data_IF_534903793705
#
_entry.id   IF_534903793705
#
_cell.length_a   1.000
_cell.length_b   1.000
_cell.length_c   1.000
_cell.angle_alpha   90.00
_cell.angle_beta   90.00
_cell.angle_gamma   90.00
#
_symmetry.space_group_name_H-M   'P 1'
#
loop_
_entity.id
_entity.type
_entity.pdbx_description
1 polymer ?
#
# COMPACT_ATOMS: atom_id res chain seq x y z
N UNK A 1 12.05 7.72 13.00
CA UNK A 1 11.20 6.52 12.98
C UNK A 1 10.86 6.09 11.23
N UNK A 2 10.68 4.66 10.84
CA UNK A 2 10.55 4.57 9.11
C UNK A 2 9.27 5.23 9.19
N UNK A 3 8.67 5.57 7.81
CA UNK A 3 7.35 6.06 7.82
C UNK A 3 6.20 4.90 7.51
N UNK A 4 5.30 4.36 7.84
CA UNK A 4 4.25 3.74 7.94
C UNK A 4 3.56 3.66 6.93
N UNK A 5 4.01 2.79 5.81
CA UNK A 5 2.87 3.23 4.36
C UNK A 5 2.43 1.37 3.74
N UNK A 6 1.19 1.46 3.09
CA UNK A 6 0.29 0.92 2.38
C UNK A 6 0.04 1.24 0.86
N UNK A 7 0.37 0.38 -0.03
CA UNK A 7 0.60 0.33 -1.21
C UNK A 7 -0.58 -0.88 -2.07
N UNK A 8 -1.86 -0.26 -2.46
CA UNK A 8 -2.63 -1.02 -2.91
C UNK A 8 -2.91 -0.72 -4.43
N UNK A 9 -2.86 -1.82 -5.00
CA UNK A 9 -3.46 -1.89 -6.50
C UNK A 9 -5.10 -2.47 -6.32
N UNK A 10 -5.26 -1.56 -7.24
CA UNK A 10 -7.11 -1.73 -7.40
C UNK A 10 -7.19 -2.54 -9.44
N UNK A 11 -8.12 -2.53 -10.12
CA UNK A 11 -7.79 -2.21 -11.15
C UNK A 11 -6.53 -1.51 -12.17
N UNK A 12 -5.29 -2.36 -12.09
CA UNK A 12 -4.40 -1.19 -13.11
C UNK A 12 -3.60 -2.56 -13.54
N UNK A 13 -2.59 -2.38 -14.02
CA UNK A 13 -1.35 -2.85 -14.75
C UNK A 13 0.10 -2.65 -13.96
N UNK A 14 -0.19 -2.24 -12.84
CA UNK A 14 0.99 -2.53 -12.33
C UNK A 14 2.36 -1.78 -12.47
N UNK A 15 1.94 -0.72 -13.76
CA UNK A 15 3.03 0.03 -14.26
C UNK A 15 3.46 1.08 -13.16
N UNK A 16 2.39 1.76 -12.12
CA UNK A 16 3.36 2.98 -11.51
C UNK A 16 4.08 2.27 -10.29
N UNK A 17 3.69 1.09 -9.53
CA UNK A 17 4.31 0.15 -8.72
C UNK A 17 5.69 -0.30 -9.17
N UNK A 18 5.96 -0.63 -10.58
CA UNK A 18 7.17 -0.73 -11.34
C UNK A 18 7.90 0.21 -11.68
N UNK A 19 7.28 1.35 -11.85
CA UNK A 19 8.07 2.32 -12.07
C UNK A 19 8.55 3.30 -10.72
N UNK A 20 8.13 3.04 -9.34
CA UNK A 20 8.90 2.60 -8.17
C UNK A 20 9.99 2.16 -8.01
N UNK A 21 9.48 0.63 -8.04
CA UNK A 21 10.71 -0.39 -8.28
C UNK A 21 12.06 -0.12 -8.99
N UNK A 22 11.96 0.94 -10.37
CA UNK A 22 12.69 1.31 -11.47
C UNK A 22 13.29 2.05 -11.18
N UNK A 23 13.52 3.05 -9.63
CA UNK A 23 14.23 3.56 -9.15
C UNK A 23 15.81 3.24 -8.40
N UNK A 24 16.20 1.40 -9.38
CA UNK A 24 17.69 1.58 -9.24
C UNK A 24 18.54 1.18 -7.90
N UNK A 25 19.46 1.96 -7.73
CA UNK A 25 20.37 2.58 -6.56
C UNK A 25 19.63 2.76 -5.66
N UNK A 26 18.74 3.77 -6.22
CA UNK A 26 17.80 4.82 -5.34
C UNK A 26 17.09 4.23 -4.12
N UNK A 27 16.65 3.14 -5.01
CA UNK A 27 15.48 1.91 -3.89
C UNK A 27 16.32 2.07 -2.55
N UNK A 28 17.41 1.75 -3.15
CA UNK A 28 18.53 0.94 -1.32
C UNK A 28 18.15 2.33 -0.37
N UNK A 29 18.35 3.95 -0.84
CA UNK A 29 17.91 4.90 0.47
C UNK A 29 16.83 4.88 0.43
N UNK A 30 15.35 4.55 -0.72
CA UNK A 30 14.46 5.25 -0.01
C UNK A 30 13.76 3.80 1.12
N UNK A 31 13.77 2.41 0.66
CA UNK A 31 13.54 1.19 1.21
C UNK A 31 13.84 1.37 2.89
N UNK A 32 14.93 1.72 3.61
CA UNK A 32 15.25 1.90 5.32
C UNK A 32 14.21 2.80 5.34
N UNK A 33 13.95 3.78 4.90
CA UNK A 33 13.19 4.94 5.65
C UNK A 33 11.48 4.36 5.44
N UNK A 34 11.37 3.31 4.73
CA UNK A 34 9.52 3.09 4.91
C UNK A 34 9.48 1.54 5.64
N UNK A 35 8.58 1.65 6.43
CA UNK A 35 7.59 -0.03 6.78
C UNK A 35 6.22 0.25 6.05
N UNK A 36 6.83 -0.98 5.31
CA UNK A 36 5.65 -1.05 4.79
C UNK A 36 5.19 -2.50 5.09
N UNK A 37 4.04 -1.68 5.04
CA UNK A 37 2.68 -2.99 6.15
C UNK A 37 1.44 -3.90 5.00
N UNK A 38 2.14 -2.92 4.17
CA UNK A 38 0.97 -3.99 2.66
C UNK A 38 1.37 -3.61 1.42
N UNK A 39 1.92 -4.31 0.28
CA UNK A 39 2.14 -4.27 -0.92
C UNK A 39 2.18 -5.39 -2.02
N UNK A 40 0.83 -5.80 -2.66
CA UNK A 40 0.32 -7.28 -2.77
C UNK A 40 1.41 -8.00 -3.50
N UNK A 41 2.45 -7.81 -4.18
CA UNK A 41 3.79 -8.44 -4.55
C UNK A 41 4.84 -8.38 -4.27
N UNK A 42 5.03 -7.21 -3.01
CA UNK A 42 6.63 -6.65 -2.39
C UNK A 42 6.61 -7.69 -1.12
N UNK A 43 5.70 -7.37 -0.24
CA UNK A 43 5.66 -7.99 0.82
C UNK A 43 4.93 -8.73 1.34
N UNK A 44 5.01 -10.23 2.13
CA UNK A 44 4.44 -11.39 2.57
C UNK A 44 2.89 -11.14 3.27
N UNK A 45 2.91 -9.61 3.78
CA UNK A 45 1.79 -9.51 4.29
C UNK A 45 0.29 -9.81 3.49
N UNK A 46 -0.77 -10.40 4.35
CA UNK A 46 -1.89 -10.94 3.67
C UNK A 46 -3.01 -10.09 4.49
N UNK A 47 -4.20 -9.76 3.46
CA UNK A 47 -5.30 -9.12 3.22
C UNK A 47 -5.46 -8.36 4.71
N UNK A 48 -5.78 -10.17 6.01
CA UNK A 48 -6.30 -9.97 6.88
C UNK A 48 -4.91 -9.49 8.26
N UNK A 49 -4.09 -9.07 7.86
CA UNK A 49 -3.04 -8.77 8.45
C UNK A 49 -3.25 -7.42 8.77
N UNK A 50 -3.85 -6.51 7.40
CA UNK A 50 -4.07 -5.14 7.13
C UNK A 50 -5.05 -4.52 7.87
N UNK A 51 -6.28 -5.68 7.74
CA UNK A 51 -7.63 -5.45 8.37
C UNK A 51 -7.75 -4.91 10.04
N UNK A 52 -6.53 -5.92 10.49
CA UNK A 52 -6.27 -5.94 12.14
C UNK A 52 -5.59 -5.21 12.61
N UNK A 53 -4.52 -3.92 11.84
CA UNK A 53 -3.95 -2.22 11.86
C UNK A 53 -5.30 -1.60 12.81
N UNK A 54 -4.55 -1.16 13.71
CA UNK A 54 -5.25 -0.10 14.44
C UNK A 54 -6.07 1.45 13.57
N UNK A 55 -7.04 1.61 13.37
CA UNK A 55 -7.22 2.86 12.89
C UNK A 55 -6.62 3.69 13.04
N UNK A 56 -5.93 4.87 11.96
CA UNK A 56 -4.52 5.73 12.18
C UNK A 56 -3.18 5.28 12.47
N UNK A 57 -2.98 4.47 12.43
CA UNK A 57 -2.04 3.66 12.34
C UNK A 57 -0.80 3.95 11.29
N UNK A 58 -1.84 3.62 9.52
CA UNK A 58 -0.69 3.67 9.06
C UNK A 58 -0.25 5.77 8.16
N UNK A 59 0.70 5.85 8.29
CA UNK A 59 1.07 7.37 8.44
C UNK A 59 0.47 7.83 6.77
N UNK A 60 1.07 7.02 5.66
CA UNK A 60 0.75 7.28 4.27
C UNK A 60 0.24 6.23 3.60
N UNK A 61 -1.02 6.47 2.73
CA UNK A 61 -1.69 5.45 2.09
C UNK A 61 -1.47 5.50 0.51
N UNK A 62 -1.10 4.93 -0.66
CA UNK A 62 -0.57 4.39 -1.92
C UNK A 62 -1.50 3.97 -2.66
N UNK A 63 -2.36 4.55 -3.69
CA UNK A 63 -3.51 3.75 -4.75
C UNK A 63 -3.32 3.81 -6.16
N UNK A 64 -2.90 2.58 -6.67
CA UNK A 64 -2.95 2.40 -8.22
C UNK A 64 -4.17 1.90 -8.44
N UNK A 65 -4.66 2.52 -9.57
CA UNK A 65 -5.48 2.25 -10.69
C UNK A 65 -6.71 2.84 -10.52
N UNK A 66 -8.28 2.15 -10.74
CA UNK A 66 -9.66 2.62 -10.59
C UNK A 66 -10.03 1.97 -9.92
N UNK A 67 -10.91 2.05 -8.91
CA UNK A 67 -11.99 1.31 -8.30
C UNK A 67 -13.06 0.78 -9.35
N UNK A 68 -13.59 -0.28 -9.36
CA UNK A 68 -14.34 -0.85 -10.49
C UNK A 68 -15.08 -2.09 -9.72
N UNK A 69 -14.59 -2.57 -8.57
CA UNK A 69 -15.26 -3.79 -7.77
C UNK A 69 -15.28 -3.83 -6.39
N UNK A 70 -16.03 -4.33 -5.41
CA UNK A 70 -16.47 -4.29 -4.39
C UNK A 70 -15.47 -4.37 -3.61
N UNK A 71 -14.44 -5.18 -3.73
CA UNK A 71 -12.49 -5.72 -3.95
C UNK A 71 -12.37 -4.57 -3.54
N UNK A 72 -11.98 -3.82 -4.69
CA UNK A 72 -11.61 -2.36 -4.73
C UNK A 72 -11.72 -1.35 -3.86
N UNK A 73 -12.91 -1.65 -3.96
CA UNK A 73 -13.79 -0.65 -2.46
C UNK A 73 -13.38 -0.64 -1.31
N UNK A 74 -13.38 -2.07 -0.85
CA UNK A 74 -12.71 -2.49 0.24
C UNK A 74 -11.38 -2.26 0.55
N UNK A 75 -10.47 -2.68 -0.47
CA UNK A 75 -8.95 -1.88 -0.54
C UNK A 75 -8.74 -0.55 0.09
N UNK A 76 -9.65 0.43 -1.14
CA UNK A 76 -9.28 1.88 -0.90
C UNK A 76 -9.82 2.01 0.12
N UNK A 77 -10.95 1.50 1.35
CA UNK A 77 -11.31 1.69 2.21
C UNK A 77 -10.12 1.33 3.45
N UNK A 78 -9.51 0.55 3.03
CA UNK A 78 -8.26 0.09 4.36
C UNK A 78 -7.06 1.00 4.14
N UNK A 79 -7.10 1.33 3.01
CA UNK A 79 -6.25 2.65 2.68
C UNK A 79 -6.52 3.94 2.80
N UNK A 80 -7.64 4.46 3.10
CA UNK A 80 -7.90 6.05 3.48
C UNK A 80 -7.93 5.73 4.56
N UNK A 81 -7.59 7.03 5.31
CA UNK A 81 -7.91 7.50 7.05
C UNK A 81 -8.74 8.54 7.25
N UNK A 82 -9.47 7.85 8.15
CA UNK A 82 -9.69 7.30 8.83
C UNK A 82 -10.93 6.01 8.36
N UNK A 83 -10.81 4.66 8.31
CA UNK A 83 -11.23 3.83 8.09
C UNK A 83 -13.06 3.47 8.33
N UNK A 84 -13.58 4.46 7.98
CA UNK A 84 -14.89 4.34 8.58
C UNK A 84 -15.44 2.68 7.40
N UNK A 85 -15.50 1.51 8.04
CA UNK A 85 -15.94 0.50 7.33
C UNK A 85 -17.09 0.62 7.39
#
# INVERSE_FOLDING_TARGET
MPVKVMFVQLASCWGCHQSLLDLHETLADVLPQLEIVFWHTVVDYKLHDVEKLPDGSVDVGFTEGTCKTEEDLHLLKLVLLPRKL
#
